data_IF_719951895814
#
_entry.id   IF_719951895814
#
_cell.length_a   1.000
_cell.length_b   1.000
_cell.length_c   1.000
_cell.angle_alpha   90.00
_cell.angle_beta   90.00
_cell.angle_gamma   90.00
#
_symmetry.space_group_name_H-M   'P 1'
#
loop_
_entity.id
_entity.type
_entity.pdbx_description
1 polymer ?
#
# COMPACT_ATOMS: atom_id res chain seq x y z
N UNK A 1 47.80 19.70 -12.31
CA UNK A 1 46.33 18.72 -12.03
C UNK A 1 45.98 18.51 -12.73
N UNK A 2 45.81 17.04 -12.99
CA UNK A 2 44.65 16.76 -14.15
C UNK A 2 43.07 17.06 -13.91
N UNK A 3 42.51 17.85 -14.99
CA UNK A 3 40.95 18.00 -15.25
C UNK A 3 40.46 18.44 -14.76
N UNK A 4 40.03 17.74 -13.86
CA UNK A 4 38.42 17.83 -13.12
C UNK A 4 38.59 18.04 -11.53
N UNK A 5 39.17 19.04 -11.13
CA UNK A 5 39.16 18.98 -9.87
C UNK A 5 38.40 20.40 -9.28
N UNK A 6 37.98 21.06 -8.20
CA UNK A 6 37.19 22.00 -8.06
C UNK A 6 38.54 22.51 -6.63
N UNK A 7 38.70 23.39 -6.52
CA UNK A 7 39.42 24.13 -5.63
C UNK A 7 38.52 24.41 -4.11
N UNK A 8 38.17 24.32 -2.88
CA UNK A 8 37.92 24.42 -1.88
C UNK A 8 38.12 25.02 -1.09
N UNK A 9 39.26 25.51 -1.20
CA UNK A 9 40.31 26.63 -0.01
C UNK A 9 41.92 26.46 -0.12
N UNK A 10 42.26 27.34 0.86
CA UNK A 10 43.08 27.48 1.75
C UNK A 10 43.22 27.53 3.05
N UNK A 11 44.39 26.87 3.99
CA UNK A 11 44.33 27.25 5.03
C UNK A 11 45.90 27.73 5.60
N UNK A 12 46.05 28.87 5.63
CA UNK A 12 47.67 30.18 5.83
C UNK A 12 48.29 29.41 7.11
N UNK A 13 47.18 28.96 7.77
CA UNK A 13 48.24 28.65 9.60
C UNK A 13 48.37 27.28 9.67
N UNK A 14 48.89 26.21 8.89
CA UNK A 14 49.02 24.82 9.39
C UNK A 14 50.12 25.14 9.55
N UNK A 15 50.23 24.30 11.03
CA UNK A 15 51.46 24.03 11.74
C UNK A 15 52.19 23.12 11.84
N UNK A 16 53.20 22.86 11.34
CA UNK A 16 53.62 20.89 11.29
C UNK A 16 53.63 20.57 12.79
N UNK A 17 52.70 19.13 12.19
CA UNK A 17 52.72 18.09 13.23
C UNK A 17 50.97 18.38 13.76
N UNK A 18 50.42 19.54 13.37
CA UNK A 18 49.38 19.77 14.03
C UNK A 18 47.84 19.51 13.11
N UNK A 19 46.79 19.04 13.86
CA UNK A 19 45.46 19.12 13.39
C UNK A 19 45.15 20.00 12.71
N UNK A 20 44.33 20.44 11.18
CA UNK A 20 44.07 21.54 10.96
C UNK A 20 42.70 21.15 10.15
N UNK A 21 41.80 22.02 10.22
CA UNK A 21 40.47 22.01 9.72
C UNK A 21 40.67 21.88 7.60
N UNK A 22 39.97 21.24 7.58
CA UNK A 22 39.88 21.15 6.39
C UNK A 22 38.36 21.58 5.73
N UNK A 23 38.82 23.37 5.06
CA UNK A 23 37.90 23.92 4.62
C UNK A 23 36.71 23.25 3.48
N UNK A 24 36.18 22.60 4.18
CA UNK A 24 34.95 22.31 3.30
C UNK A 24 33.67 23.03 2.96
N UNK A 25 33.88 23.24 1.73
CA UNK A 25 32.55 23.94 1.57
C UNK A 25 30.81 23.05 1.62
N UNK A 26 30.22 23.84 2.16
CA UNK A 26 28.19 22.78 2.27
C UNK A 26 28.18 22.81 1.07
N UNK A 27 28.15 21.09 0.94
CA UNK A 27 27.92 20.28 -0.45
C UNK A 27 26.68 19.93 0.23
N UNK A 28 25.69 20.32 -0.70
CA UNK A 28 24.52 19.90 -1.30
C UNK A 28 24.15 19.38 -2.17
N UNK A 29 23.71 17.83 -1.70
CA UNK A 29 23.81 16.77 -2.81
C UNK A 29 22.25 16.57 -3.17
N UNK A 30 21.74 17.07 -4.50
CA UNK A 30 19.98 17.54 -5.32
C UNK A 30 20.02 15.98 -5.82
N UNK A 31 18.96 15.24 -5.39
CA UNK A 31 18.84 13.98 -6.51
C UNK A 31 17.88 14.18 -7.29
N UNK A 32 17.95 14.00 -8.25
CA UNK A 32 16.85 14.21 -9.35
C UNK A 32 16.21 12.83 -9.77
N UNK A 33 14.96 12.60 -9.76
CA UNK A 33 14.27 11.51 -10.35
C UNK A 33 13.94 11.88 -11.43
N UNK A 34 14.56 11.17 -12.87
CA UNK A 34 13.93 11.30 -14.01
C UNK A 34 13.16 10.61 -14.63
N UNK A 35 12.84 9.36 -13.92
CA UNK A 35 11.67 8.13 -14.29
C UNK A 35 11.23 8.02 -12.97
N UNK A 36 9.62 7.80 -13.33
CA UNK A 36 9.00 6.97 -12.16
C UNK A 36 9.97 5.44 -11.73
N UNK A 37 9.95 5.08 -10.68
CA UNK A 37 10.30 3.87 -10.16
C UNK A 37 9.27 3.26 -9.40
N UNK A 38 8.97 2.37 -9.25
CA UNK A 38 7.81 1.65 -8.35
C UNK A 38 9.35 0.81 -6.69
N UNK A 39 8.28 0.43 -6.02
CA UNK A 39 9.01 -0.11 -4.65
C UNK A 39 10.12 0.03 -4.02
N UNK A 40 11.70 0.18 -4.71
CA UNK A 40 12.61 0.21 -4.13
C UNK A 40 13.89 0.30 -5.44
N UNK A 41 14.45 1.16 -5.29
CA UNK A 41 15.71 1.54 -6.12
C UNK A 41 16.79 1.50 -4.71
N UNK A 42 17.95 0.42 -5.79
CA UNK A 42 19.12 0.39 -4.74
C UNK A 42 20.41 1.38 -5.50
N UNK A 43 20.69 2.38 -4.68
CA UNK A 43 21.63 3.16 -5.41
C UNK A 43 22.90 2.52 -5.14
N UNK A 44 23.53 1.71 -5.80
CA UNK A 44 24.94 1.30 -5.69
C UNK A 44 25.71 2.36 -4.82
N UNK A 45 26.60 1.81 -4.21
CA UNK A 45 27.93 2.68 -3.15
C UNK A 45 28.79 3.40 -4.58
N UNK A 46 29.00 4.82 -4.74
CA UNK A 46 29.85 5.08 -5.64
C UNK A 46 30.47 5.95 -4.91
N UNK A 47 31.97 7.04 -5.02
CA UNK A 47 32.63 7.65 -4.76
C UNK A 47 32.40 8.85 -5.87
N UNK A 48 32.20 9.71 -5.15
CA UNK A 48 31.59 11.36 -5.73
C UNK A 48 32.68 11.84 -5.47
N UNK A 49 33.26 12.32 -4.92
CA UNK A 49 34.63 13.32 -4.91
C UNK A 49 35.69 12.32 -3.79
N UNK A 50 36.95 12.79 -3.87
CA UNK A 50 38.25 12.01 -3.43
C UNK A 50 38.43 13.53 -2.93
N UNK A 51 39.17 14.02 -1.98
CA UNK A 51 39.69 15.22 -1.40
C UNK A 51 40.83 15.18 -1.16
N UNK A 52 41.46 16.58 -1.96
CA UNK A 52 43.29 16.23 -1.05
C UNK A 52 43.31 17.34 -0.50
N UNK A 53 44.82 17.00 -0.41
CA UNK A 53 45.66 18.13 0.46
C UNK A 53 46.86 18.39 -0.48
N UNK A 54 47.68 19.69 -0.77
CA UNK A 54 48.26 19.95 -1.79
C UNK A 54 49.37 20.92 -0.78
N UNK A 55 50.42 21.06 -1.12
CA UNK A 55 51.17 21.96 -0.34
C UNK A 55 51.61 23.59 -1.15
N UNK A 56 50.88 23.21 -2.84
CA UNK A 56 50.91 24.59 -4.03
C UNK A 56 49.62 23.98 -4.82
N UNK A 57 49.65 25.21 -5.37
CA UNK A 57 48.78 25.26 -6.39
C UNK A 57 48.32 24.11 -7.31
N UNK A 58 49.53 24.09 -8.10
CA UNK A 58 49.87 22.97 -8.83
C UNK A 58 50.30 21.65 -9.00
N UNK A 59 50.49 21.11 -7.49
CA UNK A 59 50.65 20.11 -7.15
C UNK A 59 49.84 19.08 -7.55
N UNK A 60 50.33 17.91 -7.97
CA UNK A 60 50.03 16.81 -7.87
C UNK A 60 48.85 16.28 -6.77
N UNK A 61 48.00 15.66 -6.92
CA UNK A 61 47.02 14.98 -6.27
C UNK A 61 47.11 13.51 -5.84
N UNK A 62 48.33 13.32 -4.96
CA UNK A 62 48.87 12.24 -4.10
C UNK A 62 48.45 11.43 -3.47
N UNK A 63 47.87 12.45 -2.67
CA UNK A 63 47.26 12.07 -1.06
C UNK A 63 45.50 12.57 -0.58
N UNK A 64 45.03 11.55 -0.76
CA UNK A 64 44.14 11.71 -0.74
C UNK A 64 43.65 11.73 0.83
N UNK A 65 43.05 12.62 1.34
CA UNK A 65 42.56 12.51 3.00
C UNK A 65 41.21 11.91 3.56
N UNK A 66 40.25 11.99 2.33
CA UNK A 66 38.86 11.50 2.61
C UNK A 66 38.36 11.43 1.30
N UNK A 67 37.32 10.57 1.65
CA UNK A 67 36.39 10.24 0.18
C UNK A 67 34.87 10.47 1.12
N UNK A 68 34.02 11.12 -0.23
CA UNK A 68 32.21 11.34 0.01
C UNK A 68 32.18 10.00 -0.94
N UNK A 69 31.16 9.37 -0.59
CA UNK A 69 30.53 8.11 -1.49
C UNK A 69 29.08 8.48 -0.86
N UNK A 70 28.35 8.35 -2.28
CA UNK A 70 26.52 8.04 -1.78
C UNK A 70 26.23 6.49 -2.18
N UNK A 71 25.51 6.17 -1.70
CA UNK A 71 24.80 4.70 -1.31
C UNK A 71 23.54 4.57 -1.08
N UNK A 72 22.65 3.80 -1.34
CA UNK A 72 21.71 3.74 -0.12
C UNK A 72 20.25 3.43 -0.92
N UNK A 73 19.31 3.30 -0.49
CA UNK A 73 17.98 2.61 -1.03
C UNK A 73 16.61 3.53 -0.70
N UNK A 74 16.44 4.30 -1.74
CA UNK A 74 15.20 4.79 -2.48
C UNK A 74 13.58 4.24 -2.35
N UNK A 75 12.87 3.84 -1.49
CA UNK A 75 11.76 3.04 -1.36
C UNK A 75 10.44 4.37 -1.25
N UNK A 76 9.46 3.78 -2.61
CA UNK A 76 8.17 4.63 -2.76
C UNK A 76 7.60 3.23 -2.39
N UNK A 77 6.92 3.52 -1.01
CA UNK A 77 6.00 3.06 -0.49
C UNK A 77 4.47 3.64 -2.08
N UNK A 78 4.05 2.07 -2.46
CA UNK A 78 2.59 1.56 -3.31
C UNK A 78 1.75 1.77 -2.48
N UNK A 79 0.12 2.69 -2.55
CA UNK A 79 -0.48 2.56 -1.83
C UNK A 79 -2.22 2.90 -2.70
N UNK A 80 -2.50 2.11 -2.51
CA UNK A 80 -3.83 2.09 -2.95
C UNK A 80 -5.37 2.15 -2.36
N UNK A 81 -6.09 3.83 -2.23
CA UNK A 81 -7.28 3.51 -1.64
C UNK A 81 -8.38 3.44 -2.50
N UNK A 82 -8.95 2.18 -1.51
CA UNK A 82 -10.74 1.86 -1.52
C UNK A 82 -11.65 3.05 -1.13
N UNK A 83 -12.57 3.20 -2.14
CA UNK A 83 -13.79 4.29 -2.31
C UNK A 83 -13.26 5.99 -1.31
N UNK A 84 -12.26 6.10 -2.19
CA UNK A 84 -11.48 7.05 -0.91
C UNK A 84 -11.42 7.26 0.32
N UNK A 85 -11.59 6.42 0.87
CA UNK A 85 -11.46 5.98 1.95
C UNK A 85 -12.84 6.06 3.23
N UNK A 86 -14.12 6.33 2.33
CA UNK A 86 -15.41 5.95 2.78
C UNK A 86 -15.60 4.55 2.77
N UNK A 87 -16.44 4.49 4.28
CA UNK A 87 -17.60 3.37 4.68
C UNK A 87 -18.21 3.09 3.57
N UNK A 88 -18.44 2.02 2.58
CA UNK A 88 -19.42 1.19 2.11
C UNK A 88 -20.81 0.50 2.49
N UNK A 89 -21.37 0.78 2.52
CA UNK A 89 -22.84 0.75 3.88
C UNK A 89 -23.94 -0.15 2.62
N UNK A 90 -24.74 -1.72 3.38
CA UNK A 90 -25.39 -2.05 2.74
C UNK A 90 -26.59 -2.28 3.56
N UNK A 91 -27.42 -1.06 3.77
CA UNK A 91 -28.74 -1.58 5.03
C UNK A 91 -30.15 -1.89 3.83
N UNK A 92 -30.30 -3.26 4.53
CA UNK A 92 -30.84 -4.20 4.32
C UNK A 92 -32.53 -3.88 4.81
N UNK A 93 -32.53 -2.91 5.61
CA UNK A 93 -34.16 -2.42 6.27
C UNK A 93 -34.36 -3.70 7.68
N UNK A 94 -35.73 -3.45 7.65
CA UNK A 94 -36.48 -4.52 8.45
C UNK A 94 -36.80 -6.22 8.00
N UNK A 95 -35.99 -6.87 8.71
CA UNK A 95 -36.56 -8.15 8.05
C UNK A 95 -36.97 -8.87 8.96
N UNK A 96 -38.32 -9.27 8.67
CA UNK A 96 -38.71 -10.43 9.90
C UNK A 96 -37.77 -11.55 10.59
N UNK A 97 -37.94 -11.81 12.05
CA UNK A 97 -36.96 -12.65 12.15
C UNK A 97 -37.12 -14.34 11.69
N UNK A 98 -38.72 -14.18 12.00
CA UNK A 98 -39.13 -16.10 10.92
C UNK A 98 -38.67 -16.34 9.97
N UNK A 99 -38.14 -15.54 8.73
CA UNK A 99 -37.53 -15.26 7.56
C UNK A 99 -36.59 -16.34 7.46
N UNK A 100 -35.74 -15.78 8.76
CA UNK A 100 -34.23 -16.36 8.52
C UNK A 100 -34.32 -17.82 8.93
N UNK A 101 -35.43 -18.55 9.84
CA UNK A 101 -35.64 -19.63 10.16
C UNK A 101 -36.24 -20.46 8.89
N UNK A 102 -37.20 -19.84 8.47
CA UNK A 102 -37.69 -20.41 7.56
C UNK A 102 -36.62 -20.64 6.05
N UNK A 103 -36.06 -19.83 5.91
CA UNK A 103 -34.76 -20.11 5.03
C UNK A 103 -34.00 -21.45 5.61
N UNK A 104 -33.57 -21.79 6.71
CA UNK A 104 -32.46 -22.64 6.91
C UNK A 104 -30.96 -22.03 7.17
N UNK A 105 -30.36 -22.72 7.43
CA UNK A 105 -28.39 -22.31 7.95
C UNK A 105 -28.29 -22.47 6.41
N UNK A 106 -27.24 -21.55 6.13
CA UNK A 106 -26.56 -20.52 5.07
C UNK A 106 -27.24 -19.75 4.07
N UNK A 107 -28.33 -19.16 4.34
CA UNK A 107 -29.26 -19.31 3.47
C UNK A 107 -29.86 -17.55 3.72
N UNK A 108 -29.91 -16.97 2.46
CA UNK A 108 -31.03 -15.76 2.51
C UNK A 108 -32.56 -15.95 2.78
N UNK A 109 -33.00 -15.06 3.83
CA UNK A 109 -34.50 -14.72 3.47
C UNK A 109 -35.20 -14.44 2.30
N UNK A 110 -36.20 -15.42 2.22
CA UNK A 110 -36.87 -15.36 1.36
C UNK A 110 -37.62 -13.32 0.81
N UNK A 111 -37.52 -13.46 -0.20
CA UNK A 111 -38.03 -11.74 -0.07
C UNK A 111 -36.50 -10.59 -0.20
N UNK A 112 -35.87 -10.91 0.22
CA UNK A 112 -34.36 -10.39 0.98
C UNK A 112 -33.81 -10.04 -0.94
N UNK A 113 -33.82 -9.04 -0.88
CA UNK A 113 -32.74 -8.92 -2.58
C UNK A 113 -31.08 -8.67 -2.36
N UNK A 114 -30.21 -9.03 -3.18
CA UNK A 114 -28.77 -8.52 -2.93
C UNK A 114 -28.73 -7.40 -3.52
N UNK A 115 -28.10 -6.44 -2.70
CA UNK A 115 -27.60 -5.28 -3.29
C UNK A 115 -26.59 -5.14 -3.66
N UNK A 116 -26.10 -4.42 -4.57
CA UNK A 116 -25.07 -4.03 -5.18
C UNK A 116 -24.69 -2.32 -5.13
N UNK A 117 -23.22 -2.29 -4.99
CA UNK A 117 -22.40 -1.43 -4.78
C UNK A 117 -20.94 -1.50 -5.47
N UNK A 118 -20.52 -0.58 -6.30
CA UNK A 118 -19.51 0.09 -7.15
C UNK A 118 -18.71 0.55 -6.16
N UNK A 119 -17.54 -0.49 -6.04
CA UNK A 119 -16.54 0.40 -5.22
C UNK A 119 -14.89 0.79 -5.77
N UNK A 120 -14.72 1.92 -5.69
CA UNK A 120 -13.54 2.84 -7.01
C UNK A 120 -12.58 2.01 -6.07
N UNK A 121 -11.00 2.17 -6.30
CA UNK A 121 -9.76 1.90 -6.06
C UNK A 121 -8.82 3.07 -6.76
N UNK A 122 -8.04 3.75 -6.22
CA UNK A 122 -7.34 4.60 -6.60
C UNK A 122 -5.67 4.26 -6.13
N UNK A 123 -4.80 4.50 -6.99
CA UNK A 123 -3.51 4.07 -6.33
C UNK A 123 -2.45 4.76 -6.53
N UNK A 124 -1.27 5.16 -5.92
CA UNK A 124 -0.06 5.98 -6.10
C UNK A 124 1.32 5.00 -6.05
N UNK A 125 1.99 5.49 -6.80
CA UNK A 125 3.39 4.93 -6.71
C UNK A 125 3.16 3.65 -7.43
N UNK A 126 2.40 3.39 -8.09
CA UNK A 126 1.64 2.27 -8.95
C UNK A 126 1.82 2.30 -10.25
N UNK A 127 2.37 1.29 -11.17
CA UNK A 127 2.75 1.83 -12.66
C UNK A 127 0.21 1.64 -13.32
N UNK A 128 0.09 2.28 -13.84
CA UNK A 128 -0.96 2.27 -14.96
C UNK A 128 -0.84 0.93 -15.55
N UNK A 129 -1.96 0.75 -15.76
CA UNK A 129 -2.25 -0.67 -16.34
C UNK A 129 -1.54 -2.14 -15.47
N UNK A 130 -1.27 -1.66 -14.05
CA UNK A 130 -0.74 -2.80 -13.14
C UNK A 130 -2.16 -3.79 -12.59
N UNK A 131 -1.59 -5.29 -12.68
CA UNK A 131 -2.47 -5.77 -12.05
C UNK A 131 -2.35 -5.99 -10.75
N UNK A 132 -4.10 -5.97 -10.28
CA UNK A 132 -4.10 -5.85 -8.39
C UNK A 132 -4.77 -6.97 -8.57
N UNK A 133 -5.13 -7.42 -7.10
CA UNK A 133 -6.37 -8.13 -6.87
C UNK A 133 -6.75 -7.26 -5.04
N UNK A 134 -8.44 -7.53 -5.46
CA UNK A 134 -8.70 -7.32 -4.50
C UNK A 134 -9.63 -8.63 -3.13
N UNK A 135 -9.26 -8.81 -1.89
CA UNK A 135 -9.93 -9.81 -0.97
C UNK A 135 -10.68 -8.89 -0.08
N UNK A 136 -11.14 -9.75 0.86
CA UNK A 136 -12.30 -9.60 1.70
C UNK A 136 -11.54 -10.30 3.22
N UNK A 137 -11.11 -9.40 3.72
CA UNK A 137 -10.56 -9.75 5.53
C UNK A 137 -12.10 -9.66 6.47
N UNK A 138 -12.07 -9.65 7.33
CA UNK A 138 -13.14 -10.12 8.59
C UNK A 138 -12.96 -10.11 9.86
N UNK A 139 -13.27 -9.73 10.72
CA UNK A 139 -12.68 -9.97 12.54
C UNK A 139 -13.42 -11.61 12.76
N UNK A 140 -15.03 -12.18 12.20
CA UNK A 140 -14.96 -13.06 12.38
C UNK A 140 -16.25 -13.36 10.95
N UNK A 141 -15.45 -14.94 10.76
CA UNK A 141 -16.46 -15.33 9.26
C UNK A 141 -16.09 -16.61 9.61
N UNK A 142 -17.29 -17.32 8.81
CA UNK A 142 -17.33 -18.84 9.06
C UNK A 142 -17.44 -19.28 7.41
N UNK A 143 -16.82 -19.98 6.92
CA UNK A 143 -16.86 -20.32 5.63
C UNK A 143 -16.80 -18.77 4.24
N UNK A 144 -17.64 -18.75 4.00
CA UNK A 144 -17.89 -17.49 3.24
C UNK A 144 -19.11 -16.52 3.92
N UNK A 145 -19.58 -16.56 5.20
CA UNK A 145 -20.59 -15.75 5.92
C UNK A 145 -19.82 -14.93 6.76
N UNK A 146 -19.79 -13.46 6.61
CA UNK A 146 -19.10 -12.41 7.83
C UNK A 146 -20.19 -12.82 9.01
N UNK A 147 -19.66 -13.40 9.96
CA UNK A 147 -20.48 -13.21 11.03
C UNK A 147 -21.03 -11.93 11.77
N UNK A 148 -21.87 -11.51 12.28
CA UNK A 148 -22.69 -10.07 12.95
C UNK A 148 -22.61 -10.64 14.38
N UNK A 149 -23.27 -9.49 15.16
CA UNK A 149 -22.98 -9.13 16.30
C UNK A 149 -24.19 -10.26 16.75
N UNK A 150 -25.32 -10.62 15.85
CA UNK A 150 -26.50 -11.25 16.48
C UNK A 150 -25.72 -12.97 16.01
N UNK A 151 -25.48 -13.72 16.79
CA UNK A 151 -25.03 -15.58 16.72
C UNK A 151 -25.66 -16.15 15.71
N UNK A 152 -26.83 -16.08 15.07
CA UNK A 152 -27.81 -16.36 14.62
C UNK A 152 -27.65 -16.08 12.58
N UNK A 153 -26.87 -14.80 12.88
CA UNK A 153 -27.06 -13.72 11.76
C UNK A 153 -25.77 -13.52 10.97
N UNK A 154 -25.69 -13.21 10.04
CA UNK A 154 -24.40 -13.22 9.03
C UNK A 154 -24.75 -12.36 7.53
N UNK A 155 -23.36 -11.98 7.06
CA UNK A 155 -23.61 -11.84 5.61
C UNK A 155 -22.81 -12.08 4.71
N UNK A 156 -23.49 -12.23 3.48
CA UNK A 156 -22.50 -12.93 2.58
C UNK A 156 -22.03 -11.70 1.72
N UNK A 157 -20.90 -11.68 1.51
CA UNK A 157 -20.27 -10.80 0.52
C UNK A 157 -19.59 -11.11 -0.88
N UNK A 158 -20.01 -11.04 -2.11
CA UNK A 158 -19.70 -11.53 -3.52
C UNK A 158 -19.33 -10.37 -3.87
N UNK A 159 -18.70 -10.46 -5.38
CA UNK A 159 -18.41 -9.94 -6.34
C UNK A 159 -19.24 -9.87 -7.60
N UNK A 160 -19.74 -9.00 -8.17
CA UNK A 160 -20.50 -8.49 -9.26
C UNK A 160 -21.63 -9.76 -9.73
N UNK A 161 -20.58 -10.57 -10.12
CA UNK A 161 -21.41 -12.26 -10.54
C UNK A 161 -22.15 -13.33 -9.64
N UNK A 162 -22.28 -12.56 -8.21
CA UNK A 162 -22.79 -13.15 -6.87
C UNK A 162 -22.16 -14.29 -7.06
N UNK A 163 -20.85 -14.23 -6.92
CA UNK A 163 -19.40 -15.64 -6.53
C UNK A 163 -19.29 -15.07 -5.27
N UNK A 164 -19.49 -15.73 -4.15
CA UNK A 164 -18.78 -15.20 -2.75
C UNK A 164 -17.53 -15.08 -2.25
N UNK A 165 -16.86 -14.82 -1.45
CA UNK A 165 -15.88 -14.23 -1.00
C UNK A 165 -16.00 -15.14 -0.32
N UNK A 166 -14.63 -15.53 0.32
CA UNK A 166 -14.05 -16.55 1.37
C UNK A 166 -13.34 -15.17 2.26
N UNK A 167 -13.67 -14.98 3.58
CA UNK A 167 -13.42 -13.70 4.29
C UNK A 167 -11.90 -14.38 4.90
N UNK A 168 -10.61 -13.65 4.95
CA UNK A 168 -9.54 -13.93 5.69
C UNK A 168 -8.78 -15.19 4.44
N UNK A 169 -9.49 -15.55 3.07
CA UNK A 169 -8.63 -16.55 2.22
C UNK A 169 -8.05 -15.58 1.26
N UNK A 170 -7.07 -15.71 1.32
CA UNK A 170 -5.94 -14.81 0.16
C UNK A 170 -5.71 -15.80 -1.30
N UNK A 171 -6.60 -16.37 -1.10
CA UNK A 171 -7.19 -17.28 -2.41
C UNK A 171 -8.42 -16.47 -3.31
N UNK A 172 -9.00 -16.18 -2.00
CA UNK A 172 -10.36 -15.69 -2.57
C UNK A 172 -10.23 -13.81 -3.24
N UNK A 173 -9.94 -14.41 -3.87
CA UNK A 173 -9.85 -12.71 -4.85
C UNK A 173 -10.07 -12.38 -6.13
N UNK A 174 -10.45 -11.12 -6.24
CA UNK A 174 -10.92 -10.86 -7.69
C UNK A 174 -9.97 -9.78 -8.22
N UNK A 175 -9.36 -10.45 -9.36
CA UNK A 175 -8.47 -9.74 -10.07
C UNK A 175 -8.84 -8.64 -10.79
N UNK A 176 -8.19 -7.52 -10.78
CA UNK A 176 -8.40 -6.52 -11.85
C UNK A 176 -7.09 -5.76 -12.33
N UNK A 177 -7.61 -5.17 -13.24
CA UNK A 177 -6.64 -4.34 -13.89
C UNK A 177 -6.86 -2.83 -13.53
N UNK A 178 -5.65 -2.06 -13.42
CA UNK A 178 -6.07 -0.69 -13.36
C UNK A 178 -5.35 -0.15 -14.55
N UNK A 179 -6.61 1.30 -14.82
CA UNK A 179 -6.80 1.80 -15.50
C UNK A 179 -5.33 2.32 -16.28
N UNK A 180 -5.19 3.81 -17.03
CA UNK A 180 -4.18 4.84 -17.42
C UNK A 180 -4.27 5.31 -16.50
N UNK A 181 -5.16 5.73 -15.43
CA UNK A 181 -4.76 6.68 -14.05
C UNK A 181 -4.81 5.89 -12.92
N UNK A 182 -4.17 4.73 -12.60
CA UNK A 182 -3.62 3.88 -11.84
C UNK A 182 -5.04 3.84 -10.69
N UNK A 183 -6.21 3.06 -11.57
CA UNK A 183 -7.70 3.46 -10.95
C UNK A 183 -8.14 2.59 -11.59
N UNK A 184 -9.35 1.92 -10.43
CA UNK A 184 -10.07 0.83 -11.10
C UNK A 184 -11.59 0.93 -10.24
N UNK A 185 -12.20 -0.04 -10.94
CA UNK A 185 -13.94 -0.21 -9.96
C UNK A 185 -14.11 -1.65 -10.06
N UNK A 186 -14.42 -1.70 -8.67
CA UNK A 186 -14.94 -3.21 -8.21
C UNK A 186 -16.67 -2.71 -7.92
N UNK A 187 -17.63 -4.04 -8.73
CA UNK A 187 -18.68 -4.39 -8.14
C UNK A 187 -19.03 -5.16 -6.98
N UNK A 188 -19.12 -4.80 -6.08
CA UNK A 188 -19.57 -5.93 -4.74
C UNK A 188 -21.32 -6.23 -4.62
N UNK A 189 -21.70 -7.38 -4.44
CA UNK A 189 -22.85 -7.76 -3.84
C UNK A 189 -22.97 -7.58 -2.11
N UNK A 190 -24.05 -8.13 -1.48
CA UNK A 190 -24.14 -8.12 -0.25
C UNK A 190 -25.35 -8.47 0.43
N UNK A 191 -25.83 -9.67 0.80
CA UNK A 191 -27.02 -10.04 1.24
C UNK A 191 -26.88 -10.65 2.85
N UNK A 192 -27.97 -10.70 3.41
CA UNK A 192 -28.42 -10.94 5.23
C UNK A 192 -28.39 -12.94 4.49
N UNK A 193 -27.77 -13.55 5.52
CA UNK A 193 -28.04 -15.27 5.81
C UNK A 193 -28.41 -15.25 7.24
N UNK A 194 -29.22 -16.28 7.43
CA UNK A 194 -29.19 -16.87 8.47
C UNK A 194 -27.58 -17.85 8.70
N UNK A 195 -26.82 -18.04 9.89
CA UNK A 195 -26.53 -18.98 10.09
C UNK A 195 -26.28 -20.13 10.88
N UNK A 196 -27.35 -20.30 11.90
CA UNK A 196 -27.85 -21.64 12.21
C UNK A 196 -28.74 -22.44 11.82
N UNK A 197 -29.74 -21.82 11.24
CA UNK A 197 -31.08 -21.93 11.01
C UNK A 197 -32.51 -21.65 12.12
N UNK A 198 -31.72 -21.13 13.21
CA UNK A 198 -32.54 -20.93 14.62
C UNK A 198 -33.40 -19.21 14.12
N UNK A 199 -34.83 -19.06 14.59
CA UNK A 199 -35.31 -17.93 14.65
C UNK A 199 -34.05 -17.28 15.55
N UNK A 200 -33.75 -15.67 14.84
CA UNK A 200 -32.65 -15.40 15.37
C UNK A 200 -33.62 -14.18 16.55
N UNK A 201 -32.75 -14.00 17.46
CA UNK A 201 -33.67 -12.62 18.48
C UNK A 201 -33.51 -11.56 17.86
N UNK A 202 -34.60 -10.74 18.09
CA UNK A 202 -35.05 -9.34 17.36
C UNK A 202 -34.38 -8.34 17.68
N UNK A 203 -33.73 -7.47 16.78
CA UNK A 203 -33.36 -6.21 17.34
C UNK A 203 -32.15 -5.65 16.09
N UNK A 204 -31.08 -4.68 15.93
CA UNK A 204 -30.56 -4.76 15.20
C UNK A 204 -29.50 -5.82 15.02
N UNK A 205 -28.66 -5.60 13.91
CA UNK A 205 -27.65 -6.78 13.69
C UNK A 205 -26.89 -5.89 12.66
N UNK A 206 -25.38 -5.90 12.72
CA UNK A 206 -24.34 -5.67 12.15
C UNK A 206 -23.17 -6.79 11.94
N UNK A 207 -22.79 -6.49 10.41
CA UNK A 207 -21.16 -7.30 10.27
C UNK A 207 -20.51 -6.28 9.71
N UNK A 208 -19.44 -6.40 10.39
CA UNK A 208 -18.06 -5.39 9.40
C UNK A 208 -16.84 -6.38 8.85
N UNK A 209 -16.46 -5.63 7.51
CA UNK A 209 -15.66 -6.53 6.43
C UNK A 209 -14.45 -5.15 5.72
N UNK A 210 -13.25 -5.57 5.69
CA UNK A 210 -12.21 -4.68 4.70
C UNK A 210 -12.21 -5.43 3.51
N UNK A 211 -12.06 -4.21 2.34
CA UNK A 211 -11.43 -4.84 1.59
C UNK A 211 -10.33 -4.40 0.92
N UNK A 212 -9.08 -5.35 1.10
CA UNK A 212 -7.75 -5.54 0.62
C UNK A 212 -7.49 -5.44 -0.75
N UNK A 213 -6.69 -4.46 -0.81
CA UNK A 213 -5.74 -4.06 -2.39
C UNK A 213 -4.70 -5.13 -2.30
N UNK A 214 -4.16 -5.70 -3.06
CA UNK A 214 -2.66 -6.59 -2.67
C UNK A 214 -2.26 -6.32 -4.26
N UNK A 215 -1.07 -6.33 -4.47
CA UNK A 215 -0.17 -6.42 -5.83
C UNK A 215 0.20 -7.47 -5.90
N UNK A 216 0.00 -7.47 -7.66
CA UNK A 216 0.26 -8.70 -8.20
C UNK A 216 1.70 -8.72 -8.91
#
# INVERSE_FOLDING_TARGET
PPGNYIRMGQEPNVAKHRPFGVMDSQLLLKLRVTERFMNRVTIPQQTLFTVYVTTGVNDPLITPVYTISLGGVVEVPQRCEVNAGQVVEFDFGDIRAALFSEAGAGNRPRGVTPQSQTVSISCTNVHARAHISVRLEAEKSDNHILLSDNPDLGFVVANESGQPFMPNNIFSVIPLQLDKNAAAQVGIRAWPVSVTGKKPAEGPFSARGFLRVEYN
#
